data_IF_691341367403
#
_entry.id   IF_691341367403
#
_cell.length_a   1.000
_cell.length_b   1.000
_cell.length_c   1.000
_cell.angle_alpha   90.00
_cell.angle_beta   90.00
_cell.angle_gamma   90.00
#
_symmetry.space_group_name_H-M   'P 1'
#
loop_
_entity.id
_entity.type
_entity.pdbx_description
1 polymer ?
#
# COMPACT_ATOMS: atom_id res chain seq x y z
N UNK A 1 8.28 18.65 -11.00
CA UNK A 1 7.42 19.42 -10.05
C UNK A 1 7.89 20.64 -9.03
N UNK A 2 7.44 22.11 -9.20
CA UNK A 2 7.88 22.93 -8.09
C UNK A 2 7.75 22.38 -6.81
N UNK A 3 9.11 22.39 -6.36
CA UNK A 3 9.25 21.50 -4.93
C UNK A 3 8.52 23.27 -3.67
N UNK A 4 7.72 23.04 -3.60
CA UNK A 4 6.70 23.95 -2.57
C UNK A 4 6.64 23.64 -1.54
N UNK A 5 7.87 24.04 -0.56
CA UNK A 5 7.99 24.03 0.86
C UNK A 5 7.17 24.20 1.84
N UNK A 6 6.42 23.56 2.33
CA UNK A 6 5.00 24.13 3.18
C UNK A 6 6.35 24.11 4.84
N UNK A 7 5.34 24.92 5.13
CA UNK A 7 5.59 24.99 6.77
C UNK A 7 4.51 25.27 7.40
N UNK A 8 4.03 24.01 8.16
CA UNK A 8 3.42 24.16 9.44
C UNK A 8 3.70 24.98 10.45
N UNK A 9 2.41 25.51 11.24
CA UNK A 9 2.84 26.04 12.52
C UNK A 9 1.56 25.89 13.44
N UNK A 10 1.88 26.25 14.63
CA UNK A 10 0.61 26.10 16.21
C UNK A 10 0.57 24.18 15.96
N UNK A 11 -0.83 24.10 16.71
CA UNK A 11 -1.24 22.56 16.80
C UNK A 11 -0.73 21.64 15.73
N UNK A 12 -0.88 21.70 14.49
CA UNK A 12 -0.53 20.84 13.40
C UNK A 12 0.84 20.44 13.82
N UNK A 13 1.94 21.73 13.62
CA UNK A 13 3.46 21.82 13.77
C UNK A 13 3.52 20.77 15.14
N UNK A 14 3.73 21.69 15.87
CA UNK A 14 3.63 20.65 17.50
C UNK A 14 2.88 19.43 17.28
N UNK A 15 1.85 18.61 17.08
CA UNK A 15 1.15 16.98 16.73
C UNK A 15 2.25 16.60 15.86
N UNK A 16 2.92 16.78 14.80
CA UNK A 16 3.85 16.11 13.91
C UNK A 16 5.11 15.68 14.70
N UNK A 17 5.59 16.97 15.39
CA UNK A 17 6.94 16.78 16.06
C UNK A 17 6.35 15.51 17.26
N UNK A 18 5.26 15.49 18.10
CA UNK A 18 4.67 15.34 19.27
C UNK A 18 4.76 13.83 18.67
N UNK A 19 4.30 13.34 16.98
CA UNK A 19 3.92 12.10 16.96
C UNK A 19 5.62 11.65 16.48
N UNK A 20 6.83 12.45 16.03
CA UNK A 20 7.74 11.78 15.85
C UNK A 20 8.50 11.37 16.94
N UNK A 21 8.48 12.09 17.99
CA UNK A 21 9.44 11.82 19.02
C UNK A 21 8.38 10.87 19.92
N UNK A 22 6.89 10.67 20.24
CA UNK A 22 6.56 9.53 21.10
C UNK A 22 6.11 8.25 20.22
N UNK A 23 6.43 8.38 18.95
CA UNK A 23 5.86 6.82 18.16
C UNK A 23 6.52 6.69 16.86
N UNK A 24 6.77 7.66 16.06
CA UNK A 24 7.77 7.28 14.70
C UNK A 24 9.29 6.81 15.44
N UNK A 25 9.92 7.13 16.40
CA UNK A 25 11.28 6.91 16.71
C UNK A 25 10.85 5.70 17.65
N UNK A 26 10.23 5.08 18.38
CA UNK A 26 9.73 3.73 18.62
C UNK A 26 10.34 2.79 17.81
N UNK A 27 11.95 2.14 18.46
CA UNK A 27 12.00 0.88 17.47
C UNK A 27 11.72 -0.34 17.72
N UNK A 28 11.36 -0.59 18.50
CA UNK A 28 10.25 -1.42 19.41
C UNK A 28 8.94 -1.59 18.90
N UNK A 29 8.11 -0.62 18.21
CA UNK A 29 6.74 -0.68 18.07
C UNK A 29 6.81 -1.31 16.55
N UNK A 30 8.13 -0.82 15.66
CA UNK A 30 8.41 -0.41 14.52
C UNK A 30 8.73 -2.28 14.21
N UNK A 31 9.60 -3.48 14.89
CA UNK A 31 9.28 -4.66 14.96
C UNK A 31 8.26 -5.51 15.68
N UNK A 32 7.34 -5.01 15.96
CA UNK A 32 5.73 -5.53 16.50
C UNK A 32 5.11 -5.47 14.99
N UNK A 33 5.70 -4.52 14.21
CA UNK A 33 4.51 -4.00 13.12
C UNK A 33 5.33 -5.32 12.16
N UNK A 34 6.64 -5.69 12.16
CA UNK A 34 7.13 -6.04 11.30
C UNK A 34 7.11 -8.10 11.37
N UNK A 35 6.68 -8.11 12.83
CA UNK A 35 6.38 -9.53 12.81
C UNK A 35 5.34 -10.32 12.59
N UNK A 36 4.26 -9.59 12.16
CA UNK A 36 3.11 -10.49 11.00
C UNK A 36 3.40 -11.21 9.87
N UNK A 37 4.82 -10.38 9.39
CA UNK A 37 4.91 -10.76 8.01
C UNK A 37 5.91 -12.13 8.54
N UNK A 38 6.73 -12.39 9.27
CA UNK A 38 7.40 -13.53 9.82
C UNK A 38 6.80 -14.53 10.42
N UNK A 39 5.02 -14.26 11.31
CA UNK A 39 4.58 -15.34 12.06
C UNK A 39 3.17 -15.83 11.29
N UNK A 40 2.75 -14.47 10.17
CA UNK A 40 1.85 -15.01 9.25
C UNK A 40 0.21 -15.11 10.20
N UNK A 41 -0.30 -14.44 11.15
CA UNK A 41 -1.20 -15.05 12.45
C UNK A 41 -2.37 -14.26 11.46
N UNK A 42 -2.42 -13.60 10.63
CA UNK A 42 -3.77 -13.53 9.59
C UNK A 42 -3.97 -14.64 8.98
N UNK A 43 -5.45 -14.72 8.35
CA UNK A 43 -6.04 -15.67 7.60
C UNK A 43 -7.41 -15.81 7.85
N UNK A 44 -8.34 -15.35 9.08
CA UNK A 44 -9.53 -14.89 9.14
C UNK A 44 -10.04 -13.65 8.91
N UNK A 45 -11.41 -13.59 8.80
CA UNK A 45 -11.49 -12.23 8.12
C UNK A 45 -11.76 -11.38 8.84
N UNK A 46 -11.34 -11.59 10.14
CA UNK A 46 -11.44 -10.61 10.90
C UNK A 46 -10.03 -9.81 11.13
N UNK A 47 -9.17 -10.25 11.02
CA UNK A 47 -7.88 -9.95 10.95
C UNK A 47 -6.98 -9.16 9.72
N UNK A 48 -6.52 -8.14 10.12
CA UNK A 48 -5.83 -7.45 8.78
C UNK A 48 -4.66 -6.65 9.82
N UNK A 49 -3.57 -7.19 10.16
CA UNK A 49 -1.96 -7.15 11.07
C UNK A 49 -1.24 -6.44 10.14
N UNK A 50 -1.17 -7.17 9.03
CA UNK A 50 -0.35 -7.17 7.61
C UNK A 50 -0.84 -4.97 7.36
N UNK A 51 -1.35 -4.39 7.45
CA UNK A 51 -1.44 -3.34 7.24
C UNK A 51 -0.94 -2.32 7.80
N UNK A 52 -0.70 -2.32 9.53
CA UNK A 52 -0.08 -1.75 10.29
C UNK A 52 1.44 -0.94 9.88
N UNK A 53 2.15 -1.71 9.67
CA UNK A 53 3.73 -1.41 8.84
C UNK A 53 3.57 -0.52 7.99
N UNK A 54 2.66 -0.64 6.73
CA UNK A 54 2.71 -0.02 5.84
C UNK A 54 1.56 1.60 5.89
N UNK A 55 0.76 1.52 6.48
CA UNK A 55 0.19 2.13 6.92
C UNK A 55 0.87 3.76 7.91
N UNK A 56 1.69 3.26 8.75
CA UNK A 56 2.63 3.68 9.91
C UNK A 56 3.71 4.75 9.15
N UNK A 57 4.52 3.79 8.29
CA UNK A 57 5.16 4.32 7.17
C UNK A 57 4.90 5.15 6.07
N UNK A 58 4.14 5.39 6.15
CA UNK A 58 3.89 6.58 4.68
C UNK A 58 3.60 7.97 6.01
N UNK A 59 2.98 7.48 7.37
CA UNK A 59 2.65 9.05 8.02
C UNK A 59 4.51 9.11 8.28
N UNK A 60 5.00 8.56 8.79
CA UNK A 60 6.48 8.70 9.27
C UNK A 60 7.40 8.96 8.00
N UNK A 61 6.79 8.59 6.53
CA UNK A 61 7.89 8.64 5.73
C UNK A 61 7.51 10.85 5.35
N UNK A 62 6.36 10.97 5.77
CA UNK A 62 5.76 12.50 5.32
C UNK A 62 6.42 13.67 6.61
N UNK A 63 6.59 12.68 7.54
CA UNK A 63 6.97 13.48 8.80
C UNK A 63 8.34 13.40 8.73
N UNK A 64 9.30 12.85 8.02
CA UNK A 64 10.41 12.30 8.12
C UNK A 64 11.02 13.35 6.89
N UNK A 65 10.28 13.22 5.47
CA UNK A 65 10.40 14.62 4.98
C UNK A 65 10.25 16.04 5.29
N UNK A 66 9.38 16.35 6.10
CA UNK A 66 8.57 17.54 6.71
C UNK A 66 10.06 17.85 7.85
N UNK A 67 10.33 16.65 8.78
CA UNK A 67 11.20 17.68 9.57
C UNK A 67 12.86 17.23 9.44
N UNK A 68 13.11 16.62 8.06
CA UNK A 68 14.63 16.45 8.02
C UNK A 68 15.18 15.32 8.87
N UNK A 69 14.51 15.05 10.18
CA UNK A 69 15.41 13.99 11.10
C UNK A 69 16.01 13.16 11.06
N UNK A 70 17.21 13.12 11.12
CA UNK A 70 18.30 12.02 10.52
C UNK A 70 18.00 10.86 11.64
N UNK A 71 17.99 10.80 12.85
CA UNK A 71 17.32 10.00 13.91
C UNK A 71 16.10 8.99 13.68
N UNK A 72 15.29 9.88 12.98
CA UNK A 72 13.94 9.28 12.46
C UNK A 72 14.22 8.57 11.06
N UNK A 73 14.95 9.51 10.19
CA UNK A 73 15.61 8.34 8.76
C UNK A 73 16.57 7.06 9.11
N UNK A 74 17.25 7.28 10.33
CA UNK A 74 17.63 6.13 10.40
C UNK A 74 16.72 5.01 10.95
N UNK A 75 15.91 4.92 11.62
CA UNK A 75 14.81 3.98 12.28
C UNK A 75 14.17 4.00 11.33
N UNK A 76 13.25 4.61 10.19
CA UNK A 76 12.46 4.20 9.00
C UNK A 76 13.24 3.36 8.18
N UNK A 77 14.82 3.99 7.78
CA UNK A 77 15.95 2.83 6.87
C UNK A 77 15.96 1.35 7.40
N UNK A 78 15.84 1.45 8.74
CA UNK A 78 15.95 -0.08 9.76
C UNK A 78 15.12 -0.77 9.87
N UNK A 79 14.13 -0.04 9.74
CA UNK A 79 12.88 -0.86 9.78
C UNK A 79 12.04 -1.66 7.99
N UNK A 80 12.78 -0.54 7.12
CA UNK A 80 12.55 -1.13 5.67
C UNK A 80 13.65 -2.24 5.53
N UNK A 81 14.64 -2.30 5.79
CA UNK A 81 15.30 -3.49 6.04
C UNK A 81 15.31 -4.93 6.06
N UNK A 82 14.64 -4.19 7.32
CA UNK A 82 14.12 -5.45 8.44
C UNK A 82 12.97 -5.76 7.67
N UNK A 83 12.11 -5.39 6.71
CA UNK A 83 10.51 -5.39 6.42
C UNK A 83 11.32 -6.44 5.18
N UNK A 84 11.94 -5.57 4.08
CA UNK A 84 12.80 -6.45 3.35
C UNK A 84 13.33 -7.78 3.42
N UNK A 85 13.64 -8.12 4.55
CA UNK A 85 14.02 -9.36 5.27
C UNK A 85 12.96 -10.50 5.45
N UNK A 86 11.97 -10.25 5.48
CA UNK A 86 10.49 -10.86 5.52
C UNK A 86 9.81 -11.57 3.77
N UNK A 87 10.54 -10.39 2.99
CA UNK A 87 10.20 -11.46 1.35
C UNK A 87 10.58 -12.94 1.39
N UNK A 88 9.88 -14.01 1.19
CA UNK A 88 9.87 -14.71 0.91
C UNK A 88 9.86 -15.60 -0.20
N UNK A 89 10.47 -16.90 -0.40
CA UNK A 89 11.51 -17.05 -1.65
C UNK A 89 10.25 -17.48 -2.58
N UNK A 90 9.13 -16.60 -2.82
CA UNK A 90 7.86 -16.77 -3.62
C UNK A 90 7.78 -15.51 -4.04
N UNK A 91 8.70 -14.43 -3.43
CA UNK A 91 8.63 -13.07 -3.31
C UNK A 91 7.55 -12.09 -2.66
N UNK A 92 6.71 -12.62 -2.03
CA UNK A 92 5.45 -12.24 -0.76
C UNK A 92 6.07 -11.33 0.49
N UNK A 93 5.37 -10.33 0.47
CA UNK A 93 4.93 -9.37 1.36
C UNK A 93 3.61 -10.10 2.09
N UNK A 94 3.25 -10.85 3.10
CA UNK A 94 2.37 -11.16 3.28
C UNK A 94 2.07 -11.71 4.61
N UNK A 95 1.02 -10.69 5.64
CA UNK A 95 1.03 -11.59 7.11
C UNK A 95 0.00 -13.00 6.98
N UNK A 96 -0.40 -13.13 5.97
CA UNK A 96 -1.38 -14.67 5.84
C UNK A 96 -0.46 -15.77 5.29
N UNK A 97 -0.75 -17.02 5.96
CA UNK A 97 -0.15 -18.64 5.78
C UNK A 97 -0.32 -18.43 3.78
N UNK A 98 0.14 -19.09 2.95
CA UNK A 98 0.19 -19.30 1.24
C UNK A 98 -1.58 -19.79 1.20
N UNK A 99 -2.10 -20.82 2.54
CA UNK A 99 -3.20 -21.28 1.97
C UNK A 99 -4.22 -20.22 2.52
N UNK A 100 -4.15 -19.75 2.67
CA UNK A 100 -5.27 -18.50 3.19
C UNK A 100 -4.88 -17.19 2.92
N UNK A 101 -3.72 -17.04 1.53
CA UNK A 101 -4.03 -16.19 1.14
C UNK A 101 -5.29 -15.50 0.10
N UNK A 102 -4.98 -14.53 -0.59
CA UNK A 102 -6.59 -14.14 -1.65
C UNK A 102 -7.64 -14.24 -0.88
N UNK A 103 -7.92 -14.34 0.61
CA UNK A 103 -9.14 -13.75 1.31
C UNK A 103 -8.89 -12.66 2.10
N UNK A 104 -10.11 -12.29 2.00
CA UNK A 104 -10.45 -11.15 3.32
C UNK A 104 -9.67 -9.93 3.21
N UNK A 105 -8.65 -9.82 4.26
CA UNK A 105 -7.69 -8.52 4.35
C UNK A 105 -6.50 -8.71 3.18
N UNK A 106 -5.98 -9.90 2.83
CA UNK A 106 -4.78 -9.59 2.20
C UNK A 106 -4.19 -9.39 1.56
N UNK A 107 -5.17 -9.16 0.51
CA UNK A 107 -4.65 -8.04 -0.54
C UNK A 107 -4.42 -6.12 -0.39
N UNK A 108 -5.72 -5.76 0.52
CA UNK A 108 -5.45 -4.78 1.74
C UNK A 108 -4.27 -4.41 2.31
N UNK A 109 -3.63 -5.72 3.08
CA UNK A 109 -2.41 -6.03 3.90
C UNK A 109 -0.96 -5.59 2.70
N UNK A 110 -1.20 -6.42 1.76
CA UNK A 110 -0.55 -6.59 0.63
C UNK A 110 -0.09 -5.13 0.05
N UNK A 111 -1.12 -3.90 -0.38
CA UNK A 111 -1.66 -2.64 -0.79
C UNK A 111 -0.78 -1.95 0.30
N UNK A 112 -1.13 -1.73 1.89
CA UNK A 112 -0.18 -1.21 2.63
C UNK A 112 1.23 -1.58 2.43
N UNK A 113 1.64 -2.65 2.09
CA UNK A 113 3.05 -2.96 2.20
C UNK A 113 3.74 -2.16 0.64
N UNK A 114 3.14 -2.34 -0.31
CA UNK A 114 3.61 -1.59 -1.20
C UNK A 114 3.71 -0.17 -1.49
N UNK A 115 2.44 0.44 -0.75
CA UNK A 115 3.03 1.75 -0.60
C UNK A 115 3.60 2.14 0.64
N UNK A 116 3.83 2.00 1.74
CA UNK A 116 4.73 2.07 2.65
C UNK A 116 6.07 2.23 1.98
N UNK A 117 6.92 0.52 1.40
CA UNK A 117 7.96 1.07 0.77
C UNK A 117 7.65 1.89 -0.32
N UNK A 118 6.74 2.37 -1.44
CA UNK A 118 6.97 3.68 -1.98
C UNK A 118 6.64 5.13 -1.37
N UNK A 119 6.65 5.37 -0.56
CA UNK A 119 6.68 6.83 0.24
C UNK A 119 8.00 6.46 0.80
N UNK A 120 8.72 5.80 1.43
CA UNK A 120 9.97 6.08 2.05
C UNK A 120 10.79 5.68 0.81
N UNK A 121 10.63 5.36 -0.08
CA UNK A 121 11.42 5.57 -1.70
C UNK A 121 11.93 6.79 -1.78
N UNK A 122 10.62 7.83 -1.57
CA UNK A 122 10.38 9.34 -1.65
C UNK A 122 11.37 9.89 -1.07
N UNK A 123 12.26 9.72 0.45
CA UNK A 123 13.05 10.29 1.27
C UNK A 123 14.01 9.15 1.28
N UNK A 124 14.37 8.37 0.66
CA UNK A 124 15.54 7.65 0.70
C UNK A 124 16.97 7.97 -0.23
N UNK A 125 17.67 7.89 0.84
CA UNK A 125 19.19 8.46 0.58
C UNK A 125 20.22 7.58 -0.15
N UNK A 126 20.17 6.08 0.28
CA UNK A 126 20.79 5.22 -0.27
C UNK A 126 19.97 4.50 -1.52
N UNK A 127 20.96 4.86 -3.00
CA UNK A 127 20.82 4.40 -4.19
C UNK A 127 20.58 2.76 -4.17
N UNK A 128 21.15 2.07 -3.46
CA UNK A 128 21.22 0.76 -3.62
C UNK A 128 19.98 0.27 -2.72
N UNK A 129 19.61 0.75 -1.45
CA UNK A 129 18.73 0.05 -0.81
C UNK A 129 17.38 0.72 -1.77
N UNK A 130 17.39 1.85 -2.30
CA UNK A 130 16.42 1.91 -3.31
C UNK A 130 15.99 0.90 -3.98
N UNK A 131 17.17 0.46 -5.28
CA UNK A 131 16.98 -0.59 -6.13
C UNK A 131 16.75 -1.77 -5.74
N UNK A 132 17.23 -2.27 -4.34
CA UNK A 132 16.52 -3.31 -3.95
C UNK A 132 15.16 -2.99 -3.52
N UNK A 133 14.52 -2.16 -2.97
CA UNK A 133 13.54 -2.07 -2.68
C UNK A 133 11.86 -2.20 -4.20
N UNK A 134 12.65 -1.67 -5.09
CA UNK A 134 11.97 -1.92 -6.50
C UNK A 134 11.91 -3.46 -6.64
N UNK A 135 13.53 -3.40 -6.82
CA UNK A 135 13.07 -5.59 -7.27
C UNK A 135 11.97 -6.24 -6.40
N UNK A 136 12.28 -5.81 -5.04
CA UNK A 136 11.26 -6.49 -3.70
C UNK A 136 9.87 -6.13 -4.13
N UNK A 137 10.01 -5.05 -4.44
CA UNK A 137 8.37 -4.84 -4.98
C UNK A 137 7.57 -5.27 -6.39
N UNK A 138 9.03 -5.43 -7.16
CA UNK A 138 8.19 -5.77 -8.37
C UNK A 138 7.67 -7.43 -8.02
N UNK A 139 8.85 -8.65 -7.68
CA UNK A 139 8.46 -9.84 -7.14
C UNK A 139 7.16 -9.83 -6.36
N UNK A 140 6.76 -9.18 -5.44
CA UNK A 140 5.68 -9.00 -4.21
C UNK A 140 4.40 -8.56 -5.61
N UNK A 141 4.59 -7.55 -6.69
CA UNK A 141 3.27 -7.50 -6.99
C UNK A 141 3.15 -8.47 -8.89
N UNK A 142 4.31 -8.82 -8.99
CA UNK A 142 4.23 -10.08 -9.74
C UNK A 142 3.82 -11.45 -9.14
N UNK A 143 4.23 -11.35 -7.96
CA UNK A 143 3.33 -12.60 -7.51
C UNK A 143 1.75 -12.76 -7.21
N UNK A 144 1.35 -11.14 -7.26
CA UNK A 144 -0.08 -10.83 -6.83
C UNK A 144 -1.17 -11.13 -8.55
N UNK A 145 -0.30 -10.46 -8.96
CA UNK A 145 -1.15 -9.93 -10.82
C UNK A 145 -1.22 -11.48 -11.75
N UNK A 146 -0.04 -12.04 -11.25
CA UNK A 146 0.30 -13.57 -11.93
C UNK A 146 -1.61 -14.45 -11.74
N UNK A 147 -1.74 -14.58 -9.80
CA UNK A 147 -2.71 -14.81 -8.76
C UNK A 147 -4.40 -14.22 -9.65
N UNK A 148 -3.93 -12.97 -9.18
CA UNK A 148 -5.17 -11.96 -9.32
C UNK A 148 -5.49 -11.00 -10.33
N UNK A 149 -6.34 -11.30 -10.73
CA UNK A 149 -6.67 -10.62 -11.89
C UNK A 149 -7.96 -11.07 -12.67
N UNK A 150 -8.22 -10.69 -14.05
CA UNK A 150 -8.92 -11.12 -14.96
C UNK A 150 -8.76 -11.81 -16.08
N UNK A 151 -8.19 -12.47 -16.24
CA UNK A 151 -7.52 -13.50 -17.15
C UNK A 151 -7.72 -14.57 -17.01
N UNK A 152 -8.04 -15.43 -18.29
CA UNK A 152 -8.56 -16.89 -17.39
C UNK A 152 -6.94 -17.39 -16.49
N UNK A 153 -8.25 -18.21 -15.42
CA UNK A 153 -7.50 -19.16 -14.80
C UNK A 153 -6.85 -18.08 -13.15
N UNK A 154 -7.25 -16.85 -13.46
CA UNK A 154 -6.80 -15.98 -11.96
C UNK A 154 -7.88 -16.03 -11.42
N UNK A 155 -7.87 -15.39 -9.90
CA UNK A 155 -8.99 -15.54 -9.04
C UNK A 155 -9.38 -14.09 -9.18
N UNK A 156 -10.66 -13.14 -9.49
CA UNK A 156 -11.05 -12.14 -10.03
C UNK A 156 -10.71 -11.34 -8.03
N UNK A 157 -10.17 -10.14 -8.52
CA UNK A 157 -9.99 -9.13 -7.39
C UNK A 157 -10.97 -8.82 -6.34
N UNK A 158 -12.45 -8.82 -6.83
CA UNK A 158 -13.85 -9.22 -6.23
C UNK A 158 -14.19 -9.72 -5.97
N UNK A 159 -13.73 -10.83 -5.81
CA UNK A 159 -13.65 -12.51 -5.54
C UNK A 159 -12.74 -12.71 -4.01
N UNK A 160 -11.99 -12.14 -3.76
CA UNK A 160 -10.11 -12.16 -2.97
C UNK A 160 -10.93 -11.14 -1.81
N UNK A 161 -12.11 -10.92 -1.53
CA UNK A 161 -12.76 -10.17 0.02
C UNK A 161 -14.18 -10.26 -0.16
N UNK A 162 -15.13 -10.35 0.85
CA UNK A 162 -16.08 -9.89 1.29
C UNK A 162 -16.16 -8.85 1.77
N UNK A 163 -15.08 -7.78 2.27
CA UNK A 163 -15.58 -6.52 2.93
C UNK A 163 -15.50 -5.61 1.81
N UNK A 164 -16.61 -5.07 2.56
CA UNK A 164 -16.89 -3.84 1.62
C UNK A 164 -17.22 -4.27 0.04
N UNK A 165 -17.94 -5.34 -0.38
CA UNK A 165 -18.45 -5.83 -1.57
C UNK A 165 -16.47 -5.59 -2.57
N UNK A 166 -16.21 -6.14 -1.77
CA UNK A 166 -14.24 -6.46 -2.29
C UNK A 166 -13.34 -5.26 -2.67
N UNK A 167 -14.28 -4.12 -2.47
CA UNK A 167 -13.60 -2.63 -2.45
C UNK A 167 -12.23 -2.42 -1.85
N UNK A 168 -12.11 -2.95 -1.30
CA UNK A 168 -10.76 -2.58 -0.20
C UNK A 168 -10.05 -3.88 -0.64
N UNK A 169 -10.43 -4.70 -1.61
CA UNK A 169 -9.10 -5.50 -2.22
C UNK A 169 -8.78 -4.44 -3.58
N UNK A 170 -9.70 -3.61 -4.30
CA UNK A 170 -9.57 -3.27 -5.32
C UNK A 170 -8.58 -1.82 -5.31
N UNK A 171 -8.75 -1.39 -3.70
CA UNK A 171 -7.37 -0.44 -3.61
C UNK A 171 -6.20 -0.83 -3.87
N UNK A 172 -6.07 -2.13 -4.34
CA UNK A 172 -4.48 -2.41 -4.22
C UNK A 172 -4.10 -1.52 -5.86
N UNK A 173 -5.13 -1.14 -7.00
CA UNK A 173 -4.45 -0.52 -7.91
C UNK A 173 -3.88 0.57 -8.35
N UNK A 174 -4.10 1.55 -6.68
CA UNK A 174 -2.74 2.61 -6.63
C UNK A 174 -1.75 2.71 -6.59
N UNK A 175 -1.09 1.59 -5.70
CA UNK A 175 0.29 1.19 -5.37
C UNK A 175 0.80 0.39 -6.69
N UNK A 176 0.10 -0.65 -7.50
CA UNK A 176 0.29 -1.32 -8.70
C UNK A 176 0.69 -0.23 -9.82
N UNK A 177 -0.03 1.07 -10.00
CA UNK A 177 -0.02 2.19 -11.27
C UNK A 177 1.12 3.06 -10.53
N UNK A 178 1.61 3.25 -9.55
CA UNK A 178 2.60 3.93 -8.96
C UNK A 178 4.25 3.44 -9.16
N UNK A 179 4.05 1.64 -9.05
CA UNK A 179 4.40 0.70 -9.69
C UNK A 179 5.06 0.87 -10.91
N UNK A 180 4.10 1.17 -12.05
CA UNK A 180 3.91 1.33 -13.26
C UNK A 180 4.81 2.26 -13.09
N UNK A 181 4.78 3.96 -13.13
CA UNK A 181 5.13 4.76 -12.89
C UNK A 181 6.96 5.02 -12.72
N UNK A 182 6.92 4.18 -11.95
CA UNK A 182 8.21 3.77 -11.18
C UNK A 182 9.30 2.89 -12.09
N UNK A 183 8.70 1.78 -12.56
CA UNK A 183 9.42 1.52 -13.27
C UNK A 183 9.75 1.22 -15.14
N UNK A 184 8.65 1.91 -15.29
CA UNK A 184 7.90 2.12 -17.15
C UNK A 184 7.36 0.46 -17.18
N UNK A 185 7.19 -0.59 -16.69
CA UNK A 185 6.94 -1.66 -17.14
C UNK A 185 5.49 -1.92 -17.19
N UNK A 186 5.18 -2.30 -19.09
CA UNK A 186 3.63 -2.57 -19.08
C UNK A 186 2.75 -3.34 -18.22
N UNK A 187 3.13 -4.50 -18.47
CA UNK A 187 2.09 -5.53 -17.18
C UNK A 187 1.60 -4.87 -16.07
N UNK A 188 2.13 -4.01 -15.34
CA UNK A 188 1.40 -3.51 -14.33
C UNK A 188 0.43 -2.21 -14.81
N UNK A 189 0.62 -1.34 -15.67
CA UNK A 189 -0.37 -0.47 -16.33
C UNK A 189 -1.43 -1.77 -16.74
N UNK A 190 -1.57 -3.02 -18.01
CA UNK A 190 -2.10 -3.68 -18.13
C UNK A 190 -2.94 -4.04 -17.25
N UNK A 191 -2.51 -4.46 -16.22
CA UNK A 191 -3.58 -5.17 -15.40
C UNK A 191 -4.33 -4.46 -14.85
N UNK A 192 -3.84 -2.87 -14.16
CA UNK A 192 -4.71 -2.20 -13.77
C UNK A 192 -6.05 -1.50 -14.53
N UNK A 193 -5.57 -1.57 -16.38
CA UNK A 193 -6.11 -1.42 -16.76
C UNK A 193 -7.73 -1.94 -16.75
N UNK A 194 -7.51 -3.66 -16.86
CA UNK A 194 -8.17 -4.95 -16.48
C UNK A 194 -9.04 -4.22 -15.41
N UNK A 195 -8.25 -4.43 -14.27
CA UNK A 195 -9.02 -3.61 -13.05
C UNK A 195 -10.06 -2.86 -12.80
N UNK A 196 -9.92 -1.90 -13.46
CA UNK A 196 -10.50 -0.54 -13.77
C UNK A 196 -12.12 -1.00 -14.71
N UNK A 197 -11.98 -1.61 -15.74
CA UNK A 197 -12.63 -2.25 -16.82
C UNK A 197 -13.59 -3.50 -15.96
N UNK A 198 -13.26 -4.42 -14.97
CA UNK A 198 -13.80 -5.51 -14.69
C UNK A 198 -14.51 -5.24 -13.00
N UNK A 199 -13.60 -4.86 -12.28
CA UNK A 199 -14.12 -3.90 -11.16
C UNK A 199 -15.51 -4.51 -10.51
N UNK A 200 -15.63 -5.56 -10.03
CA UNK A 200 -17.69 -5.52 -9.57
C UNK A 200 -17.57 -5.15 -7.27
N UNK A 201 -18.30 -3.96 -7.44
CA UNK A 201 -18.78 -4.01 -6.07
C UNK A 201 -20.17 -3.87 -5.57
N UNK A 202 -20.64 -4.90 -4.85
CA UNK A 202 -22.42 -4.90 -4.89
C UNK A 202 -22.71 -5.10 -6.09
N UNK A 203 -22.35 -6.14 -7.48
CA UNK A 203 -22.64 -5.58 -8.43
C UNK A 203 -22.73 -4.58 -9.83
N UNK A 204 -21.65 -3.61 -9.00
CA UNK A 204 -21.35 -2.60 -9.34
C UNK A 204 -19.78 -2.12 -9.48
N UNK A 205 -19.46 -1.40 -11.01
CA UNK A 205 -18.34 -1.17 -11.07
C UNK A 205 -17.71 0.52 -10.65
N UNK A 206 -17.23 0.17 -9.14
CA UNK A 206 -16.60 1.89 -8.59
C UNK A 206 -16.06 2.49 -9.01
N UNK A 207 -14.75 2.09 -10.28
CA UNK A 207 -13.98 2.88 -10.68
C UNK A 207 -15.13 3.57 -11.90
N UNK A 208 -15.85 3.03 -12.82
CA UNK A 208 -16.56 3.61 -13.61
C UNK A 208 -17.70 4.35 -13.03
N UNK A 209 -18.01 3.98 -12.18
CA UNK A 209 -19.06 5.05 -11.28
C UNK A 209 -18.50 6.31 -11.06
N UNK A 210 -17.12 6.21 -10.32
CA UNK A 210 -16.51 7.69 -10.10
C UNK A 210 -16.08 8.28 -11.24
N UNK A 211 -16.39 7.66 -12.63
CA UNK A 211 -15.71 8.63 -13.51
C UNK A 211 -16.73 9.34 -14.51
N UNK A 212 -17.98 8.78 -13.92
CA UNK A 212 -19.19 8.86 -14.57
C UNK A 212 -20.13 9.87 -13.78
N UNK A 213 -19.50 10.12 -12.53
CA UNK A 213 -19.81 10.88 -11.03
C UNK A 213 -21.32 10.26 -10.63
N UNK A 214 -21.59 8.78 -11.25
CA UNK A 214 -22.32 8.43 -10.33
C UNK A 214 -22.25 8.51 -8.81
N UNK A 215 -23.27 8.06 -8.18
CA UNK A 215 -23.07 7.80 -6.58
C UNK A 215 -22.76 6.13 -6.10
N UNK A 216 -21.43 6.60 -5.80
CA UNK A 216 -20.97 5.17 -5.32
C UNK A 216 -22.05 4.26 -4.17
N UNK A 217 -22.12 2.71 -4.44
CA UNK A 217 -22.49 1.80 -4.03
C UNK A 217 -22.99 1.95 -2.38
N UNK A 218 -22.09 2.41 -1.73
CA UNK A 218 -21.95 2.55 -0.07
C UNK A 218 -22.00 4.02 0.09
N UNK A 219 -22.76 3.62 1.08
CA UNK A 219 -22.93 4.85 2.32
C UNK A 219 -21.84 5.22 3.01
N UNK A 220 -20.21 4.92 2.87
CA UNK A 220 -19.46 5.49 3.23
C UNK A 220 -18.11 6.03 2.27
N UNK A 221 -18.78 6.54 0.99
CA UNK A 221 -18.10 6.97 0.12
C UNK A 221 -16.71 8.03 -0.31
N UNK A 222 -17.28 8.85 0.80
CA UNK A 222 -16.19 9.73 1.17
C UNK A 222 -15.00 8.74 1.53
N UNK A 223 -15.08 7.80 2.14
CA UNK A 223 -13.62 6.94 2.65
C UNK A 223 -13.15 6.63 1.76
N UNK A 224 -13.80 5.98 0.94
CA UNK A 224 -13.05 5.45 -0.25
C UNK A 224 -12.90 6.04 -1.81
N UNK A 225 -13.22 7.37 -1.57
CA UNK A 225 -12.89 8.22 -2.47
C UNK A 225 -11.31 9.58 -2.04
N UNK A 226 -11.25 9.10 -0.92
CA UNK A 226 -10.23 10.00 0.02
C UNK A 226 -8.96 8.77 -0.12
N UNK A 227 -9.39 7.51 -0.12
CA UNK A 227 -8.46 6.33 0.05
C UNK A 227 -7.77 6.42 -1.46
N UNK A 228 -8.45 6.37 -2.83
CA UNK A 228 -8.79 5.98 -4.07
C UNK A 228 -8.13 7.22 -5.42
N UNK A 229 -8.63 8.50 -4.61
CA UNK A 229 -8.04 9.29 -5.66
C UNK A 229 -8.63 10.59 -5.64
N UNK A 230 -7.59 11.52 -7.04
CA UNK A 230 -7.40 12.14 -7.67
C UNK A 230 -7.46 11.14 -9.02
N UNK A 231 -8.31 10.23 -9.94
CA UNK A 231 -8.52 9.52 -10.90
C UNK A 231 -7.55 10.73 -11.83
N UNK A 232 -8.06 12.16 -12.50
CA UNK A 232 -7.13 12.63 -13.49
C UNK A 232 -4.97 12.53 -13.15
N UNK A 233 -4.73 12.10 -12.17
CA UNK A 233 -3.42 12.75 -12.09
C UNK A 233 -2.87 10.86 -12.25
N UNK A 234 -3.24 10.21 -12.93
CA UNK A 234 -2.92 8.59 -12.62
C UNK A 234 -2.85 8.07 -14.08
N UNK A 235 -3.70 9.01 -15.05
CA UNK A 235 -4.34 8.54 -16.81
C UNK A 235 -3.88 9.47 -17.80
N UNK A 236 -3.03 10.85 -17.07
CA UNK A 236 -2.70 11.86 -18.28
C UNK A 236 -0.77 11.22 -18.62
#
# INVERSE_FOLDING_TARGET
MNNVKVQFSGLTHETMLSMQETYAKDALLWKLLVKPFREHPDGDRRYWKGEFWGKYMRGCALICAYTQDDGLYKILEDTVRDMLSTQDELGRFSSYAVEKEFDGWDIWCRKYVLLGMQFFMEICRDGLLKAQIIQALKKHADYIIERVGYDEGKIPVHETSQAWGAANSASILQPIVKLYKQTGEERYLTWAKKLIANQQSNGENIFLNAFENKKAPFGGALMFALLFFKPQQYMA
#
